data_IF_909943507363
#
_entry.id   IF_909943507363
#
_cell.length_a   1.000
_cell.length_b   1.000
_cell.length_c   1.000
_cell.angle_alpha   90.00
_cell.angle_beta   90.00
_cell.angle_gamma   90.00
#
_symmetry.space_group_name_H-M   'P 1'
#
loop_
_entity.id
_entity.type
_entity.pdbx_description
1 polymer ?
#
# COMPACT_ATOMS: atom_id res chain seq x y z
N UNK A 1 -0.02 -14.53 27.57
CA UNK A 1 -1.43 -14.40 27.55
C UNK A 1 -1.85 -14.35 26.22
N UNK A 2 -3.11 -15.00 25.49
CA UNK A 2 -3.27 -15.38 24.48
C UNK A 2 -4.79 -13.86 24.18
N UNK A 3 -4.47 -13.06 23.18
CA UNK A 3 -6.12 -12.06 23.24
C UNK A 3 -6.19 -12.28 21.86
N UNK A 4 -7.74 -12.23 21.66
CA UNK A 4 -7.76 -12.24 19.92
C UNK A 4 -8.68 -10.81 19.75
N UNK A 5 -8.75 -10.52 18.67
CA UNK A 5 -9.25 -9.46 18.35
C UNK A 5 -10.14 -9.05 16.79
N UNK A 6 -11.40 -9.68 16.78
CA UNK A 6 -12.39 -9.46 15.95
C UNK A 6 -12.75 -8.59 15.19
N UNK A 7 -11.74 -8.40 14.04
CA UNK A 7 -12.34 -7.05 13.01
C UNK A 7 -13.66 -7.05 12.88
N UNK A 8 -14.39 -7.93 12.50
CA UNK A 8 -15.84 -7.94 12.30
C UNK A 8 -15.50 -7.78 10.30
N UNK A 9 -16.63 -7.11 9.63
CA UNK A 9 -16.91 -6.25 8.43
C UNK A 9 -15.93 -5.47 8.07
N UNK A 10 -15.08 -4.91 8.91
CA UNK A 10 -14.44 -3.45 9.12
C UNK A 10 -12.46 -4.38 8.31
N UNK A 11 -12.37 -4.90 8.97
CA UNK A 11 -11.14 -5.65 8.90
C UNK A 11 -10.96 -7.42 8.07
N UNK A 12 -12.08 -7.41 6.49
CA UNK A 12 -12.18 -8.15 5.88
C UNK A 12 -10.42 -8.10 5.01
N UNK A 13 -10.02 -9.35 5.44
CA UNK A 13 -8.70 -9.93 5.05
C UNK A 13 -7.57 -9.59 5.27
N UNK A 14 -6.91 -9.17 6.92
CA UNK A 14 -6.06 -8.56 7.29
C UNK A 14 -4.65 -9.27 7.48
N UNK A 15 -3.86 -8.94 6.61
CA UNK A 15 -2.51 -8.62 6.24
C UNK A 15 -1.74 -8.54 7.34
N UNK A 16 -1.38 -7.35 7.13
CA UNK A 16 -0.17 -6.73 7.43
C UNK A 16 -0.77 -5.86 8.66
N UNK A 17 0.31 -6.47 10.01
CA UNK A 17 0.11 -5.85 11.15
C UNK A 17 1.68 -5.13 11.66
N UNK A 18 1.78 -3.62 11.94
CA UNK A 18 2.61 -2.84 12.68
C UNK A 18 2.27 -2.35 13.47
N UNK A 19 3.41 -2.22 14.74
CA UNK A 19 3.65 -1.68 15.63
C UNK A 19 4.36 -0.64 15.34
N UNK A 20 4.52 0.92 15.97
CA UNK A 20 4.94 2.11 16.39
C UNK A 20 6.34 1.85 16.42
N UNK A 21 6.95 1.79 16.24
CA UNK A 21 8.65 1.80 16.44
C UNK A 21 8.75 2.15 18.10
N UNK A 22 8.33 3.44 18.02
CA UNK A 22 8.97 3.55 19.81
C UNK A 22 8.21 2.27 20.61
N UNK A 23 9.14 1.62 21.40
CA UNK A 23 8.31 0.47 22.41
C UNK A 23 7.95 1.17 23.77
N UNK A 24 8.28 2.38 24.24
CA UNK A 24 7.31 2.66 24.82
C UNK A 24 5.82 3.03 24.79
N UNK A 25 5.28 2.91 23.09
CA UNK A 25 4.10 2.70 22.66
C UNK A 25 3.89 1.67 22.55
N UNK A 26 2.05 1.15 23.43
CA UNK A 26 1.27 0.01 23.35
C UNK A 26 0.03 0.62 21.96
N UNK A 27 0.72 0.52 20.64
CA UNK A 27 -0.31 1.13 19.33
C UNK A 27 0.31 0.23 18.41
N UNK A 28 -0.67 -0.01 17.76
CA UNK A 28 -0.31 -0.68 16.03
C UNK A 28 -1.47 -0.20 15.16
N UNK A 29 -1.08 -1.09 13.90
CA UNK A 29 -2.27 -0.68 13.13
C UNK A 29 -2.40 -2.25 12.22
N UNK A 30 -3.30 -2.03 11.63
CA UNK A 30 -3.29 -3.52 11.06
C UNK A 30 -4.37 -2.90 9.42
N UNK A 31 -3.60 -3.80 8.51
CA UNK A 31 -4.15 -3.04 6.92
C UNK A 31 -5.13 -4.18 6.47
N UNK A 32 -6.26 -3.58 6.31
CA UNK A 32 -7.47 -4.94 5.92
C UNK A 32 -7.69 -4.94 4.59
N UNK A 33 -7.17 -5.17 3.42
CA UNK A 33 -7.00 -5.71 2.56
C UNK A 33 -8.52 -5.45 1.63
N UNK A 34 -9.14 -6.40 2.22
CA UNK A 34 -10.20 -6.36 1.33
C UNK A 34 -11.71 -5.54 1.56
N UNK A 35 -11.67 -5.05 3.10
CA UNK A 35 -12.23 -3.49 3.02
C UNK A 35 -11.50 -2.33 3.09
N UNK A 36 -10.10 -2.20 2.64
CA UNK A 36 -9.69 -1.05 2.39
C UNK A 36 -9.04 -0.24 3.56
N UNK A 37 -9.59 -1.23 4.68
CA UNK A 37 -9.21 0.20 5.67
C UNK A 37 -8.03 -0.35 6.74
N UNK A 38 -7.42 0.73 7.62
CA UNK A 38 -6.67 1.10 8.25
C UNK A 38 -6.88 0.73 9.53
N UNK A 39 -6.61 -0.01 10.32
CA UNK A 39 -7.49 -0.31 11.79
C UNK A 39 -6.50 -0.32 12.87
N UNK A 40 -6.45 0.48 13.86
CA UNK A 40 -5.58 0.89 14.82
C UNK A 40 -5.71 -0.51 15.58
N UNK A 41 -4.74 -0.71 16.61
CA UNK A 41 -5.12 -1.07 17.87
C UNK A 41 -4.35 -0.93 19.08
N UNK A 42 -4.55 -0.65 20.28
CA UNK A 42 -3.98 -0.59 21.66
C UNK A 42 -4.28 -0.92 22.47
N UNK A 43 -3.39 -0.77 23.36
CA UNK A 43 -3.32 -1.39 25.13
C UNK A 43 -4.11 -0.32 26.08
N UNK A 44 -4.86 -1.24 26.96
CA UNK A 44 -5.95 -0.14 27.41
C UNK A 44 -5.36 -0.33 28.81
N UNK A 45 -5.62 0.64 29.80
CA UNK A 45 -4.93 0.87 31.20
C UNK A 45 -5.12 -0.46 31.87
N UNK A 46 -6.08 -1.22 32.15
CA UNK A 46 -6.42 -2.40 32.06
C UNK A 46 -5.52 -3.96 31.49
N UNK A 47 -4.19 -3.29 30.88
CA UNK A 47 -3.92 -4.31 29.76
C UNK A 47 -3.64 -4.80 29.19
N UNK A 48 -5.75 -5.20 28.61
CA UNK A 48 -6.14 -5.54 27.59
C UNK A 48 -6.08 -4.80 26.10
N UNK A 49 -5.73 -5.38 24.56
CA UNK A 49 -5.92 -4.99 23.93
C UNK A 49 -7.04 -4.66 23.48
N UNK A 50 -7.50 -3.22 22.93
CA UNK A 50 -8.67 -2.96 22.42
C UNK A 50 -9.12 -2.65 20.63
N UNK A 51 -10.10 -2.65 20.52
CA UNK A 51 -10.37 -2.46 18.99
C UNK A 51 -12.04 -1.87 18.92
N UNK A 52 -12.50 -0.92 19.34
CA UNK A 52 -13.89 -0.58 19.53
C UNK A 52 -14.19 0.02 18.25
N UNK A 53 -15.36 0.44 17.77
CA UNK A 53 -16.19 0.92 16.86
C UNK A 53 -15.12 2.35 16.06
N UNK A 54 -14.78 2.90 17.15
CA UNK A 54 -14.12 4.29 16.27
C UNK A 54 -12.42 3.95 16.15
N UNK A 55 -11.81 3.02 15.38
CA UNK A 55 -10.87 2.45 15.69
C UNK A 55 -10.49 1.84 13.76
N UNK A 56 -11.04 2.45 12.63
CA UNK A 56 -10.41 2.39 11.78
C UNK A 56 -10.71 4.33 11.26
N UNK A 57 -9.07 4.18 11.23
CA UNK A 57 -8.54 5.93 11.46
C UNK A 57 -8.66 5.69 9.91
N UNK A 58 -8.28 5.18 8.96
CA UNK A 58 -8.68 5.21 7.33
C UNK A 58 -9.20 3.93 6.77
N UNK A 59 -10.39 4.57 5.92
CA UNK A 59 -11.17 3.74 4.85
C UNK A 59 -10.76 4.56 3.58
N UNK A 60 -10.28 3.60 2.16
CA UNK A 60 -10.33 3.73 1.33
C UNK A 60 -11.69 3.71 0.19
N UNK A 61 -12.64 4.14 -0.33
CA UNK A 61 -13.99 4.30 -0.60
C UNK A 61 -13.92 3.04 -1.64
N UNK A 62 -14.68 2.15 -1.88
CA UNK A 62 -14.46 1.49 -3.38
C UNK A 62 -15.33 2.26 -4.30
N UNK A 63 -14.48 2.19 -5.30
CA UNK A 63 -15.17 3.36 -6.21
C UNK A 63 -16.16 2.25 -7.13
N UNK A 64 -17.13 2.72 -7.91
CA UNK A 64 -17.82 2.41 -8.73
C UNK A 64 -17.08 2.11 -10.03
N UNK A 65 -17.33 1.46 -11.08
CA UNK A 65 -16.68 0.77 -12.10
C UNK A 65 -17.44 -0.08 -12.93
N UNK A 66 -17.21 0.43 -14.23
CA UNK A 66 -17.29 -0.71 -15.96
C UNK A 66 -16.43 -1.42 -16.11
N UNK A 67 -16.80 -2.42 -16.61
CA UNK A 67 -15.74 -3.39 -17.48
C UNK A 67 -14.94 -4.42 -15.95
N UNK A 68 -15.71 -4.48 -15.08
CA UNK A 68 -15.02 -5.26 -13.78
C UNK A 68 -16.32 -6.01 -13.57
N UNK A 69 -15.51 -7.51 -12.96
CA UNK A 69 -16.81 -8.54 -12.39
C UNK A 69 -17.49 -8.04 -11.16
N UNK A 70 -17.35 -6.82 -10.50
CA UNK A 70 -18.40 -6.40 -9.64
C UNK A 70 -18.75 -5.16 -9.86
N UNK A 71 -19.72 -4.44 -9.35
CA UNK A 71 -19.95 -2.96 -9.67
C UNK A 71 -19.05 -1.85 -9.07
N UNK A 72 -18.09 -2.22 -7.88
CA UNK A 72 -17.28 -1.38 -7.07
C UNK A 72 -15.99 -2.46 -6.88
N UNK A 73 -15.03 -1.30 -7.03
CA UNK A 73 -13.83 -1.66 -6.91
C UNK A 73 -13.25 -1.18 -5.41
N UNK A 74 -12.56 -2.42 -4.49
CA UNK A 74 -12.10 -1.72 -3.50
C UNK A 74 -10.56 -1.10 -3.83
N UNK A 75 -9.69 -0.77 -3.04
CA UNK A 75 -8.54 -0.23 -3.01
C UNK A 75 -7.54 -1.02 -3.11
N UNK A 76 -7.77 -2.18 -2.11
CA UNK A 76 -7.09 -3.50 -1.38
C UNK A 76 -5.97 -3.30 -1.21
N UNK A 77 -6.05 -2.90 -0.06
CA UNK A 77 -4.53 -2.11 1.12
C UNK A 77 -3.99 -3.20 1.32
N UNK A 78 -2.68 -3.90 0.42
CA UNK A 78 -1.72 -5.24 0.56
C UNK A 78 -1.03 -5.01 1.42
N UNK A 79 -0.27 -3.84 1.75
CA UNK A 79 0.83 -3.60 2.45
C UNK A 79 1.14 -2.03 2.89
N UNK A 80 1.47 -2.01 4.18
CA UNK A 80 1.53 -0.76 4.62
C UNK A 80 2.83 -0.39 5.79
N UNK A 81 3.41 0.53 5.68
CA UNK A 81 4.78 0.90 6.57
C UNK A 81 4.52 1.97 7.39
N UNK A 82 5.46 1.95 8.65
CA UNK A 82 5.90 3.35 9.48
C UNK A 82 7.22 3.65 9.03
N UNK A 83 7.19 4.76 9.43
CA UNK A 83 8.63 5.84 9.13
C UNK A 83 9.17 5.32 10.35
N UNK A 84 10.34 5.27 10.51
CA UNK A 84 11.16 5.40 11.78
C UNK A 84 10.99 6.50 12.92
N UNK A 85 10.52 7.63 12.46
CA UNK A 85 10.09 8.41 13.60
C UNK A 85 8.83 8.08 13.86
N UNK A 86 8.31 7.46 13.57
CA UNK A 86 6.27 7.15 13.89
C UNK A 86 5.93 8.33 13.50
N UNK A 87 6.21 9.24 12.52
CA UNK A 87 5.83 10.49 12.29
C UNK A 87 4.66 10.45 10.78
N UNK A 88 5.32 8.95 10.15
CA UNK A 88 4.14 8.99 8.52
C UNK A 88 4.12 7.48 8.94
N UNK A 89 2.90 7.03 8.01
CA UNK A 89 2.77 5.62 7.67
C UNK A 89 2.44 5.78 5.74
N UNK A 90 2.65 4.82 5.00
CA UNK A 90 2.86 4.95 4.22
C UNK A 90 1.82 3.27 3.37
N UNK A 91 0.91 3.50 2.46
CA UNK A 91 -0.07 2.05 2.05
C UNK A 91 0.15 2.02 0.68
N UNK A 92 0.11 1.10 -0.29
CA UNK A 92 -0.50 0.77 -1.75
C UNK A 92 -1.82 0.44 -1.20
N UNK A 93 -2.88 0.77 -2.51
CA UNK A 93 -3.80 0.46 -2.89
C UNK A 93 -4.14 -0.91 -4.49
N UNK A 94 -3.56 -1.70 -4.09
CA UNK A 94 -3.20 -2.67 -5.05
C UNK A 94 -3.57 -3.03 -6.26
N UNK A 95 -5.39 -2.68 -6.15
CA UNK A 95 -6.33 -2.54 -7.58
C UNK A 95 -6.62 -1.13 -7.95
N UNK A 96 -6.55 -0.10 -7.15
CA UNK A 96 -6.38 1.01 -7.79
C UNK A 96 -5.35 1.66 -8.02
N UNK A 97 -4.27 1.45 -7.89
CA UNK A 97 -2.67 1.63 -8.14
C UNK A 97 -2.10 3.04 -7.56
N UNK A 98 -2.57 3.03 -6.41
CA UNK A 98 -1.75 4.64 -5.87
C UNK A 98 -0.87 3.96 -4.40
N UNK A 99 0.06 4.85 -4.42
CA UNK A 99 0.40 4.74 -2.91
C UNK A 99 0.03 6.03 -1.87
N UNK A 100 -0.10 5.76 -0.89
CA UNK A 100 -0.45 7.31 -0.48
C UNK A 100 0.12 7.39 1.37
N UNK A 101 0.69 8.61 1.73
CA UNK A 101 1.37 8.36 2.78
C UNK A 101 0.47 9.95 3.49
N UNK A 102 0.68 9.44 4.45
CA UNK A 102 -0.75 9.72 6.10
C UNK A 102 0.49 10.20 7.14
N UNK A 103 0.12 11.83 7.75
CA UNK A 103 0.72 12.00 9.13
C UNK A 103 0.07 11.69 9.97
N UNK A 104 0.79 10.88 10.30
CA UNK A 104 0.19 10.10 12.24
C UNK A 104 0.70 10.40 13.28
N UNK A 105 1.20 12.01 13.64
CA UNK A 105 2.14 12.42 15.01
C UNK A 105 0.36 12.23 15.78
N UNK A 106 -0.82 12.52 15.47
CA UNK A 106 -1.69 12.06 15.86
C UNK A 106 -2.45 10.31 15.44
N UNK A 107 -1.85 9.29 16.25
CA UNK A 107 -2.24 7.93 15.56
C UNK A 107 -3.64 7.33 15.28
N UNK A 108 -4.73 8.61 15.94
CA UNK A 108 -6.23 8.26 16.22
C UNK A 108 -6.74 8.83 14.67
N UNK A 109 -5.68 10.13 13.98
CA UNK A 109 -6.73 10.62 13.40
C UNK A 109 -5.40 11.15 12.36
N UNK A 110 -4.88 10.19 11.35
CA UNK A 110 -3.91 10.07 10.28
C UNK A 110 -4.33 11.64 9.18
N UNK A 111 -3.96 12.40 8.75
CA UNK A 111 -4.01 13.08 7.94
C UNK A 111 -3.23 12.53 6.63
N UNK A 112 -3.74 12.76 5.64
CA UNK A 112 -3.23 12.60 4.04
C UNK A 112 -2.59 13.64 3.92
N UNK A 113 -1.05 13.04 3.26
CA UNK A 113 0.01 14.54 2.83
C UNK A 113 0.27 13.95 1.94
N UNK A 114 0.27 12.86 1.16
CA UNK A 114 0.74 12.26 -0.40
C UNK A 114 0.06 11.57 -1.28
N UNK A 115 -0.10 11.45 -2.08
CA UNK A 115 -1.00 10.13 -3.42
C UNK A 115 -0.38 10.31 -4.15
N UNK A 116 0.09 9.30 -5.15
CA UNK A 116 0.75 9.25 -6.61
C UNK A 116 0.52 7.87 -7.03
N UNK A 117 0.08 8.01 -8.32
CA UNK A 117 -0.52 6.80 -9.58
C UNK A 117 0.47 6.08 -9.90
N UNK A 118 0.88 4.95 -9.77
CA UNK A 118 2.02 4.32 -10.21
C UNK A 118 1.57 2.81 -10.75
N UNK A 119 0.39 3.05 -11.46
CA UNK A 119 -0.41 1.40 -12.48
C UNK A 119 -1.53 1.41 -11.61
N UNK A 120 -2.21 0.28 -11.95
CA UNK A 120 -3.45 -0.41 -11.03
C UNK A 120 -4.02 -0.49 -12.57
N UNK A 121 -5.80 -1.04 -12.39
CA UNK A 121 -6.63 -1.51 -12.64
C UNK A 121 -7.06 0.21 -13.62
N UNK A 122 -6.86 1.38 -12.37
CA UNK A 122 -7.95 2.46 -13.28
C UNK A 122 -7.04 3.30 -14.10
N UNK A 123 -5.75 2.49 -14.49
CA UNK A 123 -4.46 3.44 -15.37
C UNK A 123 -5.86 4.03 -16.83
N UNK A 124 -5.38 5.69 -17.21
CA UNK A 124 -5.63 5.64 -18.25
C UNK A 124 -4.77 4.15 -19.19
N UNK A 125 -5.84 3.94 -20.47
CA UNK A 125 -5.83 3.10 -21.34
C UNK A 125 -6.33 1.01 -20.78
N UNK A 126 -6.32 1.40 -19.35
CA UNK A 126 -6.79 0.21 -19.00
C UNK A 126 -8.44 -0.07 -19.52
N UNK A 127 -8.82 -1.42 -19.47
CA UNK A 127 -10.12 -1.40 -19.96
C UNK A 127 -11.77 -1.42 -18.70
N UNK A 128 -10.52 -1.30 -17.03
CA UNK A 128 -11.74 -1.09 -16.26
C UNK A 128 -11.84 0.77 -16.19
N UNK A 129 -12.49 1.13 -15.82
CA UNK A 129 -13.03 2.95 -15.95
C UNK A 129 -13.41 2.93 -14.07
N UNK A 130 -13.28 3.89 -13.74
CA UNK A 130 -14.34 4.21 -12.72
C UNK A 130 -15.55 5.56 -13.14
N UNK A 131 -16.36 5.30 -12.51
CA UNK A 131 -18.08 5.84 -12.74
C UNK A 131 -17.97 6.74 -11.79
N UNK A 132 -18.52 8.23 -11.72
CA UNK A 132 -18.59 9.41 -11.18
C UNK A 132 -19.95 9.09 -11.20
N UNK A 133 -20.48 10.21 -10.03
CA UNK A 133 -22.39 10.29 -9.94
C UNK A 133 -22.88 10.22 -10.95
N UNK A 134 -22.26 11.55 -12.07
CA UNK A 134 -23.11 11.89 -13.15
C UNK A 134 -23.02 10.59 -14.47
N UNK A 135 -22.71 9.57 -14.03
CA UNK A 135 -21.91 8.25 -15.04
C UNK A 135 -21.21 8.54 -16.31
N UNK A 136 -20.57 10.03 -15.53
CA UNK A 136 -19.25 9.99 -16.58
C UNK A 136 -18.05 9.13 -16.23
N UNK A 137 -17.04 8.73 -17.03
CA UNK A 137 -15.97 7.53 -16.59
C UNK A 137 -14.87 8.57 -16.49
N UNK A 138 -13.81 8.34 -15.48
CA UNK A 138 -12.87 8.43 -15.60
C UNK A 138 -11.12 7.45 -15.47
N UNK A 139 -10.67 7.92 -15.46
CA UNK A 139 -8.68 6.74 -15.41
C UNK A 139 -7.98 7.65 -14.75
N UNK A 140 -7.08 7.13 -13.96
CA UNK A 140 -5.77 8.31 -13.56
C UNK A 140 -4.64 8.04 -14.17
N UNK A 141 -4.11 8.96 -14.51
CA UNK A 141 -2.46 9.33 -15.38
C UNK A 141 -1.62 8.33 -14.34
N UNK A 142 -0.88 7.80 -15.45
CA UNK A 142 0.73 7.13 -14.58
C UNK A 142 1.34 7.43 -15.78
N UNK A 143 2.57 7.99 -15.17
CA UNK A 143 3.45 8.51 -15.40
C UNK A 143 4.38 6.95 -16.19
N UNK A 144 5.31 6.99 -17.33
CA UNK A 144 6.09 5.73 -17.27
C UNK A 144 7.86 6.54 -16.82
N UNK A 145 8.46 5.59 -16.48
CA UNK A 145 9.68 5.87 -16.01
C UNK A 145 10.91 5.23 -17.04
N UNK A 146 11.85 5.81 -17.11
CA UNK A 146 12.72 5.43 -18.46
C UNK A 146 12.02 4.39 -19.41
N UNK A 147 10.69 5.33 -20.40
CA UNK A 147 9.95 4.72 -21.45
C UNK A 147 9.52 3.91 -21.16
N UNK A 148 9.61 3.23 -19.47
CA UNK A 148 8.90 2.02 -19.90
C UNK A 148 7.52 2.34 -18.95
N UNK A 149 6.18 1.62 -19.35
CA UNK A 149 5.05 1.31 -18.16
C UNK A 149 4.71 0.98 -16.90
N UNK A 150 4.00 1.76 -15.99
CA UNK A 150 4.03 0.85 -15.08
C UNK A 150 3.08 -0.11 -15.30
N UNK A 151 3.43 -1.53 -15.40
CA UNK A 151 2.80 -2.42 -14.57
C UNK A 151 1.74 -3.03 -13.59
N UNK A 152 0.43 -3.22 -13.77
CA UNK A 152 0.21 -3.85 -12.63
C UNK A 152 0.09 -2.53 -11.21
N UNK A 153 -0.40 -2.84 -10.08
CA UNK A 153 -0.74 -2.33 -8.69
C UNK A 153 0.42 -2.10 -8.47
N UNK A 154 0.71 -1.36 -7.00
CA UNK A 154 2.37 -1.18 -6.18
C UNK A 154 1.69 -2.07 -5.09
N UNK A 155 2.17 -2.92 -4.82
CA UNK A 155 2.18 -4.09 -3.82
C UNK A 155 3.41 -3.88 -2.56
N UNK A 156 4.52 -4.59 -2.29
CA UNK A 156 5.37 -4.30 -1.28
C UNK A 156 5.81 -3.29 -1.64
N UNK A 157 6.16 -2.38 -0.46
CA UNK A 157 6.90 -1.24 -0.20
C UNK A 157 8.09 -1.01 1.22
N UNK A 158 8.86 -0.80 0.64
CA UNK A 158 9.77 -0.90 1.71
C UNK A 158 10.70 0.61 2.02
N UNK A 159 10.71 1.19 2.98
CA UNK A 159 11.48 2.80 3.17
C UNK A 159 12.92 2.58 3.95
N UNK A 160 13.46 3.49 2.83
CA UNK A 160 14.64 3.67 3.63
C UNK A 160 14.96 4.25 5.31
N UNK A 161 15.95 3.88 6.00
CA UNK A 161 15.79 4.40 7.59
C UNK A 161 15.79 5.92 7.87
N UNK A 162 16.13 7.12 6.62
CA UNK A 162 16.32 8.10 6.61
C UNK A 162 14.76 8.82 6.33
N UNK A 163 13.67 7.76 6.12
CA UNK A 163 12.24 7.98 5.79
C UNK A 163 12.55 8.83 3.99
N UNK A 164 13.45 9.03 3.66
CA UNK A 164 13.10 9.76 2.31
C UNK A 164 13.13 9.04 0.91
N UNK A 165 13.12 8.01 0.90
CA UNK A 165 13.52 7.17 -0.37
C UNK A 165 11.84 5.96 -0.11
N UNK A 166 11.34 5.89 -0.82
CA UNK A 166 10.13 4.21 -0.95
C UNK A 166 10.20 3.46 -2.14
N UNK A 167 10.19 2.40 -2.05
CA UNK A 167 10.89 1.81 -2.81
C UNK A 167 9.40 1.10 -2.91
N UNK A 168 8.76 0.26 -3.95
CA UNK A 168 7.58 -0.42 -4.13
C UNK A 168 7.96 -1.94 -5.01
N UNK A 169 7.61 -2.87 -5.23
CA UNK A 169 7.08 -3.64 -6.09
C UNK A 169 5.66 -3.94 -6.29
N UNK A 170 5.56 -4.51 -7.34
CA UNK A 170 4.46 -4.78 -7.85
C UNK A 170 3.52 -6.21 -8.17
N UNK A 171 4.02 -7.30 -7.64
CA UNK A 171 3.37 -8.61 -7.30
C UNK A 171 2.92 -9.03 -6.00
N UNK A 172 1.85 -9.38 -5.80
CA UNK A 172 1.25 -9.97 -4.87
C UNK A 172 1.43 -11.06 -3.94
N UNK A 173 0.71 -12.53 -5.42
CA UNK A 173 0.39 -13.43 -5.25
C UNK A 173 0.33 -13.93 -6.51
N UNK A 174 0.98 -15.31 -7.47
CA UNK A 174 1.21 -15.28 -8.92
C UNK A 174 -0.34 -16.25 -9.54
N UNK A 175 -1.28 -16.45 -8.71
CA UNK A 175 -2.42 -16.60 -8.74
C UNK A 175 -3.45 -16.06 -9.08
N UNK A 176 -3.33 -14.27 -8.26
CA UNK A 176 -3.87 -13.05 -7.99
C UNK A 176 -3.10 -12.58 -9.04
N UNK A 177 -2.19 -12.45 -9.13
CA UNK A 177 -1.35 -11.30 -10.09
C UNK A 177 -1.82 -11.47 -11.59
N UNK A 178 -1.77 -13.15 -11.65
CA UNK A 178 -2.48 -14.09 -13.20
C UNK A 178 -4.13 -13.40 -13.55
N UNK A 179 -4.95 -13.37 -12.11
CA UNK A 179 -6.35 -12.85 -12.71
C UNK A 179 -6.35 -11.56 -12.75
N UNK A 180 -5.86 -10.71 -11.86
CA UNK A 180 -6.17 -9.45 -11.97
C UNK A 180 -4.96 -8.74 -12.76
N UNK A 181 -3.50 -9.11 -13.03
CA UNK A 181 -3.09 -8.96 -14.11
C UNK A 181 -1.63 -9.33 -14.97
N UNK A 182 -2.60 -10.09 -16.00
CA UNK A 182 -2.20 -11.25 -16.57
C UNK A 182 -0.66 -10.90 -17.16
N UNK A 183 -0.37 -9.89 -17.56
CA UNK A 183 0.60 -9.10 -18.08
C UNK A 183 2.13 -9.40 -18.03
N UNK A 184 1.96 -9.31 -16.15
CA UNK A 184 2.59 -9.74 -15.18
C UNK A 184 3.70 -10.98 -15.53
N UNK A 185 2.73 -11.86 -15.99
CA UNK A 185 3.39 -13.33 -16.72
C UNK A 185 4.27 -13.31 -17.54
N UNK A 186 4.10 -12.24 -18.52
CA UNK A 186 4.53 -11.99 -19.58
C UNK A 186 5.81 -11.56 -19.65
N UNK A 187 5.64 -10.04 -18.78
CA UNK A 187 6.31 -9.16 -18.94
C UNK A 187 7.03 -8.68 -17.83
N UNK A 188 6.66 -9.60 -16.41
CA UNK A 188 7.60 -9.45 -15.31
C UNK A 188 7.08 -8.68 -14.48
N UNK A 189 7.42 -8.55 -12.90
CA UNK A 189 7.48 -7.44 -12.06
C UNK A 189 8.17 -6.27 -12.45
N UNK A 190 8.40 -4.91 -11.43
CA UNK A 190 9.35 -4.55 -11.63
C UNK A 190 9.43 -3.80 -9.83
N UNK A 191 10.75 -2.98 -9.63
CA UNK A 191 10.84 -2.34 -9.14
C UNK A 191 10.79 -0.24 -9.18
N UNK A 192 10.00 0.51 -8.30
CA UNK A 192 10.07 1.81 -8.56
C UNK A 192 10.86 2.63 -7.55
N UNK A 193 11.14 3.33 -7.63
CA UNK A 193 11.85 4.74 -6.26
C UNK A 193 10.63 5.65 -6.12
N UNK A 194 10.73 5.80 -5.11
CA UNK A 194 9.41 7.32 -4.46
C UNK A 194 10.14 8.23 -3.97
N UNK A 195 10.40 8.73 -3.92
CA UNK A 195 10.81 10.85 -3.37
C UNK A 195 9.89 10.91 -2.31
N UNK A 196 10.23 11.07 -0.87
CA UNK A 196 9.48 11.42 -0.02
C UNK A 196 9.91 12.85 0.76
N UNK A 197 8.73 14.00 1.06
CA UNK A 197 9.03 14.72 1.36
C UNK A 197 8.83 14.64 2.95
N UNK A 198 10.03 14.45 4.06
CA UNK A 198 9.84 13.92 5.58
C UNK A 198 9.24 15.42 6.15
N UNK A 199 9.35 16.58 5.56
CA UNK A 199 9.10 17.94 6.59
C UNK A 199 7.72 17.75 6.34
N UNK A 200 6.71 17.76 5.33
CA UNK A 200 5.60 18.32 5.02
C UNK A 200 4.60 17.82 4.71
N UNK A 201 5.57 16.18 4.37
CA UNK A 201 4.57 15.14 3.42
C UNK A 201 4.53 15.57 2.12
N UNK A 202 4.60 14.49 1.04
CA UNK A 202 4.34 14.44 -0.27
C UNK A 202 5.33 13.14 -0.75
N UNK A 203 5.30 12.83 -2.49
CA UNK A 203 5.65 11.98 -2.74
C UNK A 203 5.37 11.95 -4.40
N UNK A 204 6.70 11.92 -4.42
CA UNK A 204 7.06 12.17 -6.20
C UNK A 204 7.73 10.98 -6.67
N UNK A 205 7.67 10.45 -8.15
CA UNK A 205 8.44 9.33 -8.64
C UNK A 205 9.42 10.28 -9.09
N UNK A 206 10.55 8.48 -8.30
CA UNK A 206 12.21 9.19 -9.05
C UNK A 206 12.01 8.74 -10.67
N UNK A 207 11.95 9.30 -11.83
CA UNK A 207 11.96 9.49 -13.30
C UNK A 207 13.35 8.35 -13.50
N UNK A 208 14.79 8.47 -12.75
CA UNK A 208 15.94 7.92 -13.06
C UNK A 208 15.88 6.26 -12.47
N UNK A 209 15.28 5.46 -11.45
CA UNK A 209 15.34 4.47 -10.75
C UNK A 209 13.84 3.49 -10.87
N UNK A 210 14.32 2.84 -11.70
CA UNK A 210 13.55 1.26 -12.54
C UNK A 210 14.29 0.36 -12.69
N UNK A 211 14.18 -1.20 -12.16
CA UNK A 211 14.19 -2.27 -12.22
C UNK A 211 13.40 -2.80 -12.44
N UNK A 212 13.86 -3.70 -14.14
CA UNK A 212 12.82 -4.49 -14.80
C UNK A 212 13.30 -6.16 -14.76
N UNK A 213 12.16 -6.75 -14.11
CA UNK A 213 12.47 -8.58 -13.68
C UNK A 213 11.62 -8.62 -15.26
N UNK A 214 11.52 -8.17 -16.57
CA UNK A 214 11.15 -8.74 -17.52
C UNK A 214 12.19 -9.58 -18.53
N UNK A 215 13.18 -9.22 -17.61
CA UNK A 215 14.47 -9.95 -18.94
C UNK A 215 15.48 -10.79 -17.69
N UNK A 216 15.03 -11.07 -16.79
CA UNK A 216 15.82 -12.04 -15.53
C UNK A 216 15.99 -13.63 -16.80
N UNK A 217 17.06 -14.20 -16.24
CA UNK A 217 17.74 -15.71 -17.41
C UNK A 217 16.85 -16.83 -17.44
N UNK A 218 15.76 -16.67 -16.45
CA UNK A 218 15.05 -17.87 -16.87
C UNK A 218 13.49 -17.49 -17.21
N UNK A 219 13.42 -15.99 -17.59
CA UNK A 219 12.00 -15.22 -18.19
C UNK A 219 11.57 -14.99 -16.55
N UNK A 220 10.27 -13.90 -17.15
CA UNK A 220 10.09 -12.66 -16.31
C UNK A 220 9.89 -13.03 -15.25
N UNK A 221 10.32 -12.41 -13.70
CA UNK A 221 9.94 -13.10 -12.66
C UNK A 221 9.17 -11.94 -11.84
N UNK A 222 8.79 -12.51 -10.73
CA UNK A 222 7.68 -11.41 -10.04
C UNK A 222 8.19 -11.38 -8.41
N UNK A 223 8.83 -9.87 -7.93
CA UNK A 223 9.21 -9.11 -7.62
C UNK A 223 7.98 -8.88 -6.19
N UNK A 224 8.28 -9.35 -5.15
CA UNK A 224 7.64 -9.37 -3.55
C UNK A 224 8.24 -8.76 -2.83
N UNK A 225 8.58 -9.19 -1.19
CA UNK A 225 9.36 -8.43 -0.51
C UNK A 225 10.62 -8.01 -1.23
N UNK A 226 11.34 -6.49 -0.76
CA UNK A 226 12.72 -6.08 -0.26
C UNK A 226 12.96 -5.66 1.08
N UNK A 227 14.34 -6.21 1.07
CA UNK A 227 14.82 -6.28 2.18
C UNK A 227 16.38 -5.04 2.22
N UNK A 228 16.48 -4.35 2.91
CA UNK A 228 17.58 -3.40 3.00
C UNK A 228 19.10 -4.15 3.86
N UNK A 229 20.42 -4.04 3.34
CA UNK A 229 21.35 -4.53 3.89
C UNK A 229 22.01 -3.92 4.67
N UNK A 230 21.41 -4.47 6.27
CA UNK A 230 21.80 -3.58 7.47
C UNK A 230 20.43 -3.01 8.30
N UNK A 231 19.24 -3.94 7.55
CA UNK A 231 18.06 -3.76 8.49
C UNK A 231 17.25 -2.36 7.64
N UNK A 232 15.89 -2.49 8.06
CA UNK A 232 14.82 -1.78 7.39
C UNK A 232 13.81 -1.52 8.64
N UNK A 233 12.81 -0.70 7.94
CA UNK A 233 11.50 -0.10 9.08
C UNK A 233 10.55 -1.66 9.17
N UNK A 234 11.31 -2.92 8.27
CA UNK A 234 10.03 -4.12 9.01
C UNK A 234 10.43 -4.91 9.17
N UNK A 235 12.04 -5.27 9.31
CA UNK A 235 12.93 -6.27 9.77
C UNK A 235 13.38 -6.00 11.38
N UNK A 236 13.44 -4.87 11.46
CA UNK A 236 14.04 -4.41 13.07
C UNK A 236 13.01 -3.97 14.29
N UNK A 237 12.88 -4.70 15.21
CA UNK A 237 12.07 -4.53 16.88
C UNK A 237 13.08 -3.92 17.10
N UNK A 238 12.91 -2.37 18.16
CA UNK A 238 13.79 -1.66 19.50
C UNK A 238 13.11 -2.15 20.31
N UNK A 239 13.90 -2.23 21.73
CA UNK A 239 13.76 -3.31 23.06
C UNK A 239 14.43 -1.91 23.79
#
# INVERSE_FOLDING_TARGET
MKQIIDLGNTGLLPLEIRFLHDPSKDTGYVGSALSSNMIRFFRNSDDTWSHEASVVVISVEPLKVENWILPEMPGLITDFLISLDDRFFYFVNWLHGDIRQYNIEDPKNPVLTGQIWVGGLLQKGSPVKAVREDGTTYQFDVPQIKGKSLRAGPQMIQLSLDGKRLYATNSLFSAWDRQFYPELMDKGSHIIQIDVDTEKGGLSINPDFFVDFGEEPDGPALAHEMRYPGGDCTSDIWI
#
